data_IF_119979889438
#
_entry.id   IF_119979889438
#
_cell.length_a   1.000
_cell.length_b   1.000
_cell.length_c   1.000
_cell.angle_alpha   90.00
_cell.angle_beta   90.00
_cell.angle_gamma   90.00
#
_symmetry.space_group_name_H-M   'P 1'
#
loop_
_entity.id
_entity.type
_entity.pdbx_description
1 polymer ?
#
# COMPACT_ATOMS: atom_id res chain seq x y z
N UNK A 1 65.64 8.14 35.36
CA UNK A 1 65.72 7.02 36.14
C UNK A 1 64.26 6.39 35.86
N UNK A 2 63.64 5.16 35.87
CA UNK A 2 62.53 4.69 34.81
C UNK A 2 62.14 4.20 36.48
N UNK A 3 60.88 4.27 36.90
CA UNK A 3 60.14 3.52 37.62
C UNK A 3 58.91 3.98 36.99
N UNK A 4 57.93 2.46 36.42
CA UNK A 4 56.91 2.19 35.92
C UNK A 4 56.03 1.84 37.30
N UNK A 5 54.65 2.00 37.01
CA UNK A 5 53.78 0.70 37.78
C UNK A 5 52.61 1.09 37.31
N UNK A 6 52.04 0.43 36.13
CA UNK A 6 50.82 0.02 36.16
C UNK A 6 50.45 -1.12 36.44
N UNK A 7 49.33 -1.11 37.62
CA UNK A 7 48.24 -2.26 36.86
C UNK A 7 46.95 -1.68 37.37
N UNK A 8 45.51 -1.76 37.24
CA UNK A 8 45.47 -2.85 35.91
C UNK A 8 43.75 -2.43 36.09
N UNK A 9 43.44 -3.09 34.68
CA UNK A 9 42.23 -2.97 34.30
C UNK A 9 40.43 -2.43 35.28
N UNK A 10 39.75 -1.80 34.50
CA UNK A 10 39.25 -2.03 32.83
C UNK A 10 38.01 -1.57 33.34
N UNK A 11 37.95 -0.72 31.62
CA UNK A 11 36.33 -0.40 31.02
C UNK A 11 36.43 0.17 29.62
N UNK A 12 37.45 -0.65 28.26
CA UNK A 12 36.94 -0.20 27.11
C UNK A 12 35.76 -1.12 26.89
N UNK A 13 35.90 -0.75 26.01
CA UNK A 13 34.29 -0.79 24.60
C UNK A 13 32.65 -1.23 25.49
N UNK A 14 31.96 -0.31 25.13
CA UNK A 14 31.56 0.14 23.54
C UNK A 14 30.34 0.91 23.39
N UNK A 15 29.68 2.07 23.15
CA UNK A 15 29.00 3.12 22.98
C UNK A 15 28.82 3.74 21.22
N UNK A 16 28.89 2.79 20.68
CA UNK A 16 29.13 3.10 19.11
C UNK A 16 28.18 2.17 18.42
N UNK A 17 27.09 1.37 18.63
CA UNK A 17 26.40 0.71 17.65
C UNK A 17 25.23 0.64 18.72
N UNK A 18 24.53 1.81 18.47
CA UNK A 18 22.99 1.14 18.56
C UNK A 18 21.97 2.61 17.69
N UNK A 19 22.48 2.61 16.79
CA UNK A 19 21.47 3.54 15.57
C UNK A 19 21.16 3.13 14.49
N UNK A 20 22.04 1.89 13.87
CA UNK A 20 21.92 1.62 12.70
C UNK A 20 21.12 0.25 13.30
N UNK A 21 19.69 0.00 13.65
CA UNK A 21 19.36 -1.08 13.47
C UNK A 21 17.72 -1.00 13.37
N UNK A 22 17.21 0.28 13.12
CA UNK A 22 15.79 0.22 12.74
C UNK A 22 15.63 1.03 11.42
N UNK A 23 16.47 0.54 10.44
CA UNK A 23 16.26 0.68 9.21
C UNK A 23 15.82 -0.10 8.55
N UNK A 24 15.69 -1.44 8.95
CA UNK A 24 15.28 -2.69 8.43
C UNK A 24 13.94 -2.91 7.94
N UNK A 25 13.18 -2.31 8.79
CA UNK A 25 11.44 -3.27 8.95
C UNK A 25 10.81 -1.69 7.93
N UNK A 26 11.09 -1.29 7.05
CA UNK A 26 10.03 -0.71 6.13
C UNK A 26 9.20 -1.52 5.30
N UNK A 27 8.19 -2.15 5.27
CA UNK A 27 7.80 -2.62 4.00
C UNK A 27 8.39 -1.82 2.72
N UNK A 28 9.01 -2.65 1.91
CA UNK A 28 9.17 -2.62 0.74
C UNK A 28 8.28 -2.00 -0.64
N UNK A 29 7.56 -2.79 -0.22
CA UNK A 29 5.84 -2.50 -0.71
C UNK A 29 5.78 -0.99 -1.01
N UNK A 30 5.76 -0.15 0.12
CA UNK A 30 4.71 1.13 -0.39
C UNK A 30 5.58 2.01 -1.25
N UNK A 31 6.95 1.58 -1.55
CA UNK A 31 7.78 2.48 -2.20
C UNK A 31 7.34 2.21 -4.01
N UNK A 32 6.90 1.14 -4.15
CA UNK A 32 6.57 0.80 -5.58
C UNK A 32 5.41 1.13 -5.97
N UNK A 33 4.20 2.00 -5.42
CA UNK A 33 2.75 1.96 -5.50
C UNK A 33 2.98 3.50 -5.98
N UNK A 34 4.32 4.40 -5.32
CA UNK A 34 4.93 5.61 -6.27
C UNK A 34 5.07 5.46 -7.28
N UNK A 35 5.27 4.64 -8.11
CA UNK A 35 5.86 4.07 -9.26
C UNK A 35 4.88 4.20 -10.51
N UNK A 36 5.06 5.43 -11.51
CA UNK A 36 4.51 5.59 -12.61
C UNK A 36 3.21 3.88 -13.01
N UNK A 37 4.13 2.83 -13.33
CA UNK A 37 3.73 1.88 -13.44
C UNK A 37 2.49 1.05 -12.87
N UNK A 38 2.87 1.52 -11.30
CA UNK A 38 1.69 1.38 -10.70
C UNK A 38 -0.05 1.31 -11.06
N UNK A 39 -0.21 2.34 -11.87
CA UNK A 39 -1.19 2.68 -12.67
C UNK A 39 -1.52 1.56 -13.61
N UNK A 40 -0.21 0.64 -14.58
CA UNK A 40 -0.77 0.01 -15.52
C UNK A 40 -0.75 -1.37 -14.70
N UNK A 41 -0.57 -1.24 -13.27
CA UNK A 41 -0.89 -2.67 -12.82
C UNK A 41 -2.09 -2.33 -12.36
N UNK A 42 -2.61 -1.63 -12.20
CA UNK A 42 -4.12 -1.93 -11.94
C UNK A 42 -5.06 -1.94 -12.56
N UNK A 43 -4.64 -1.85 -14.13
CA UNK A 43 -5.64 -2.09 -15.33
C UNK A 43 -5.86 -3.52 -15.43
N UNK A 44 -7.11 -3.40 -15.67
CA UNK A 44 -8.47 -4.91 -15.63
C UNK A 44 -9.03 -5.43 -14.45
N UNK A 45 -9.61 -6.96 -13.78
CA UNK A 45 -10.70 -6.72 -13.20
C UNK A 45 -10.06 -7.38 -12.25
N UNK A 46 -10.67 -7.58 -11.34
CA UNK A 46 -10.18 -7.55 -9.72
C UNK A 46 -11.58 -8.07 -8.81
N UNK A 47 -11.24 -9.40 -8.40
CA UNK A 47 -13.06 -9.84 -7.90
C UNK A 47 -12.22 -10.16 -5.98
N UNK A 48 -13.32 -9.98 -5.33
CA UNK A 48 -13.57 -10.58 -4.12
C UNK A 48 -14.12 -11.58 -4.03
N UNK A 49 -12.91 -12.76 -3.69
CA UNK A 49 -13.75 -13.56 -2.86
C UNK A 49 -14.68 -13.87 -1.61
N UNK A 50 -15.07 -12.32 -0.94
CA UNK A 50 -15.43 -12.42 0.20
C UNK A 50 -16.95 -11.41 -0.33
N UNK A 51 -18.46 -11.82 0.29
CA UNK A 51 -19.49 -11.03 0.02
C UNK A 51 -19.45 -9.70 0.32
N UNK A 52 -18.36 -9.49 0.04
CA UNK A 52 -18.47 -7.38 -0.02
C UNK A 52 -19.63 -6.72 -1.13
N UNK A 53 -19.60 -5.39 -0.07
CA UNK A 53 -20.57 -4.21 -1.06
C UNK A 53 -19.75 -4.64 -2.68
N UNK A 54 -18.53 -4.56 -2.97
CA UNK A 54 -17.91 -4.08 -3.99
C UNK A 54 -17.50 -5.24 -4.01
N UNK A 55 -17.64 -6.67 -5.22
CA UNK A 55 -17.04 -7.41 -5.00
C UNK A 55 -15.90 -7.68 -6.55
N UNK A 56 -16.51 -6.71 -7.28
CA UNK A 56 -15.74 -6.85 -8.70
C UNK A 56 -15.34 -5.70 -8.96
N UNK A 57 -14.08 -5.63 -9.11
CA UNK A 57 -13.62 -4.02 -9.67
C UNK A 57 -12.97 -3.59 -11.14
N UNK A 58 -13.12 -3.41 -11.58
CA UNK A 58 -12.77 -2.67 -13.46
C UNK A 58 -11.89 -1.49 -13.66
N UNK A 59 -10.89 -1.27 -13.72
CA UNK A 59 -10.28 -0.66 -13.92
C UNK A 59 -10.22 -0.51 -15.23
N UNK A 60 -10.87 0.20 -16.26
CA UNK A 60 -10.61 0.31 -17.85
C UNK A 60 -9.35 0.77 -18.54
N UNK A 61 -8.81 1.92 -17.28
CA UNK A 61 -7.59 2.54 -18.18
C UNK A 61 -6.76 2.76 -16.85
N UNK A 62 -5.93 4.09 -16.63
CA UNK A 62 -5.26 4.50 -15.91
C UNK A 62 -6.18 5.87 -15.42
N UNK A 63 -7.58 6.37 -15.63
CA UNK A 63 -8.19 7.41 -15.24
C UNK A 63 -9.99 6.64 -14.78
N UNK A 64 -10.30 4.88 -15.33
CA UNK A 64 -11.59 5.04 -14.98
C UNK A 64 -11.34 3.94 -14.18
N UNK A 65 -12.06 3.77 -13.12
CA UNK A 65 -12.80 2.84 -12.19
C UNK A 65 -14.62 2.48 -12.40
N UNK A 66 -14.77 1.21 -12.26
CA UNK A 66 -15.76 0.65 -12.41
C UNK A 66 -16.30 -0.31 -11.08
N UNK A 67 -16.89 -0.05 -10.29
CA UNK A 67 -17.39 -0.79 -8.86
C UNK A 67 -18.66 -1.61 -9.12
N UNK A 68 -18.69 -2.88 -8.93
CA UNK A 68 -19.84 -3.68 -9.59
C UNK A 68 -19.91 -4.49 -8.37
N UNK A 69 -21.78 -4.56 -7.62
CA UNK A 69 -21.55 -4.61 -6.35
C UNK A 69 -22.64 -5.71 -6.57
N UNK A 70 -22.93 -6.44 -5.05
CA UNK A 70 -23.45 -8.23 -4.97
C UNK A 70 -25.15 -7.29 -5.07
N UNK A 71 -25.92 -6.02 -5.28
CA UNK A 71 -26.59 -5.62 -5.87
C UNK A 71 -27.22 -5.63 -7.47
N UNK A 72 -25.90 -6.07 -8.27
CA UNK A 72 -26.09 -5.96 -10.04
C UNK A 72 -26.02 -4.38 -10.20
N UNK A 73 -25.55 -3.67 -9.14
CA UNK A 73 -25.32 -2.17 -9.29
C UNK A 73 -23.87 -1.88 -9.75
N UNK A 74 -24.08 -1.15 -10.93
CA UNK A 74 -22.64 -0.53 -10.94
C UNK A 74 -22.41 0.65 -10.66
N UNK A 75 -21.23 1.16 -10.35
CA UNK A 75 -20.76 2.81 -10.07
C UNK A 75 -19.56 3.24 -10.92
N UNK A 76 -19.60 4.16 -11.12
CA UNK A 76 -18.12 4.43 -12.34
C UNK A 76 -17.98 5.12 -11.16
N UNK A 77 -16.71 5.91 -11.44
CA UNK A 77 -15.51 6.81 -10.94
C UNK A 77 -14.90 6.79 -11.52
N UNK A 78 -13.79 8.50 -11.68
CA UNK A 78 -12.72 8.51 -12.04
C UNK A 78 -11.87 8.03 -10.83
N UNK A 79 -10.29 7.95 -10.84
CA UNK A 79 -9.47 7.76 -10.30
C UNK A 79 -7.97 8.21 -10.04
N UNK A 80 -7.03 8.82 -8.85
CA UNK A 80 -5.93 8.89 -8.92
C UNK A 80 -5.07 8.08 -8.35
N UNK A 81 -3.81 7.68 -8.50
CA UNK A 81 -3.00 7.16 -7.46
C UNK A 81 -2.01 8.06 -7.23
N UNK A 82 -2.30 8.52 -5.55
CA UNK A 82 -1.20 8.92 -5.05
C UNK A 82 -0.43 8.70 -3.95
N UNK A 83 0.68 7.98 -4.41
CA UNK A 83 1.97 7.21 -3.60
C UNK A 83 0.53 5.85 -2.92
N UNK A 84 0.61 5.46 -1.36
CA UNK A 84 -0.09 4.42 -1.35
C UNK A 84 -2.11 4.14 -1.16
N UNK A 85 -2.03 5.33 -1.95
CA UNK A 85 -3.98 5.74 -1.55
C UNK A 85 -4.59 5.98 -3.07
N UNK A 86 -5.45 4.98 -3.33
CA UNK A 86 -6.46 4.99 -4.65
C UNK A 86 -7.47 5.98 -3.97
N UNK A 87 -7.35 7.78 -5.30
CA UNK A 87 -8.28 8.46 -4.42
C UNK A 87 -9.37 8.00 -5.91
N UNK A 88 -10.59 8.48 -5.29
CA UNK A 88 -12.13 8.11 -6.21
C UNK A 88 -12.88 9.90 -6.42
N UNK A 89 -13.42 9.97 -7.24
CA UNK A 89 -13.79 11.13 -7.88
C UNK A 89 -15.68 10.86 -8.80
N UNK A 90 -16.54 11.69 -7.98
CA UNK A 90 -17.92 11.16 -8.83
C UNK A 90 -18.21 11.95 -9.97
N UNK A 91 -17.44 13.62 -10.00
CA UNK A 91 -17.43 14.73 -10.86
C UNK A 91 -15.81 14.98 -10.73
N UNK A 92 -15.83 15.65 -11.87
CA UNK A 92 -14.50 16.46 -11.93
C UNK A 92 -14.36 17.67 -11.12
N UNK A 93 -13.29 17.10 -10.25
CA UNK A 93 -12.39 18.65 -9.35
C UNK A 93 -12.62 17.94 -7.42
N UNK A 94 -13.46 17.60 -7.08
CA UNK A 94 -13.34 16.79 -5.92
C UNK A 94 -13.41 15.61 -5.22
N UNK A 95 -12.57 15.22 -4.59
CA UNK A 95 -12.31 13.49 -4.29
C UNK A 95 -13.27 13.52 -2.99
N UNK A 96 -14.03 12.38 -4.17
CA UNK A 96 -15.38 11.68 -3.09
C UNK A 96 -14.37 11.04 -1.91
N UNK A 97 -13.56 9.89 -1.91
CA UNK A 97 -12.98 9.79 -1.00
C UNK A 97 -11.38 9.31 -1.58
N UNK A 98 -10.76 8.64 -0.29
CA UNK A 98 -9.47 8.06 -0.82
C UNK A 98 -9.55 6.35 -0.03
N UNK A 99 -8.42 5.50 -0.34
CA UNK A 99 -8.95 4.25 -0.59
C UNK A 99 -7.58 3.31 -0.07
N UNK A 100 -6.60 3.38 0.85
CA UNK A 100 -5.49 3.15 1.28
C UNK A 100 -5.00 1.63 0.68
N UNK A 101 -3.77 1.36 -0.39
CA UNK A 101 -3.35 -0.18 -0.84
C UNK A 101 -2.16 -0.09 -0.06
N UNK A 102 -2.97 -1.64 0.58
CA UNK A 102 -1.77 -2.34 1.02
C UNK A 102 -0.77 -3.09 0.34
N UNK A 103 -1.22 -3.35 -0.17
CA UNK A 103 -0.57 -4.53 -1.31
C UNK A 103 -0.92 -4.27 -2.78
N UNK A 104 -0.12 -4.49 -3.30
CA UNK A 104 -0.31 -4.13 -5.58
C UNK A 104 0.23 -4.96 -5.89
N UNK A 105 0.49 -6.58 -6.54
CA UNK A 105 1.03 -7.15 -7.28
C UNK A 105 0.12 -7.51 -8.48
N UNK A 106 0.96 -8.31 -9.79
CA UNK A 106 0.42 -8.67 -10.69
C UNK A 106 -1.14 -9.58 -10.77
N UNK A 107 -0.98 -9.97 -9.49
CA UNK A 107 -2.34 -11.02 -9.08
C UNK A 107 -2.88 -10.40 -7.57
N UNK A 108 -2.87 -9.87 -7.24
CA UNK A 108 -2.98 -9.26 -5.60
C UNK A 108 -3.40 -8.02 -5.19
N UNK A 109 -4.76 -7.63 -4.87
CA UNK A 109 -4.85 -6.38 -4.48
C UNK A 109 -5.74 -6.13 -3.35
N UNK A 110 -4.62 -5.67 -2.63
CA UNK A 110 -5.29 -5.73 -1.10
C UNK A 110 -5.37 -3.94 -0.47
N UNK A 111 -6.41 -3.56 -0.55
CA UNK A 111 -7.26 -2.37 0.77
C UNK A 111 -6.96 -2.54 2.02
N UNK A 112 -6.92 -1.50 2.73
CA UNK A 112 -7.09 -1.56 3.75
C UNK A 112 -8.48 -1.05 4.52
N UNK A 113 -8.96 -0.18 3.45
CA UNK A 113 -10.80 0.11 3.48
C UNK A 113 -10.76 0.40 2.12
N UNK A 114 -11.92 0.15 1.35
CA UNK A 114 -12.81 0.94 0.12
C UNK A 114 -13.99 1.48 0.76
N UNK A 115 -14.26 2.86 -0.02
CA UNK A 115 -15.39 3.64 0.14
C UNK A 115 -15.80 3.49 1.51
N UNK A 116 -16.78 3.06 1.89
CA UNK A 116 -17.90 2.72 3.22
C UNK A 116 -17.40 1.56 4.11
N UNK A 117 -16.47 0.75 3.15
CA UNK A 117 -15.73 -0.42 3.57
C UNK A 117 -14.71 -0.69 4.58
N UNK A 118 -15.34 -0.44 6.18
CA UNK A 118 -14.32 -0.39 7.20
C UNK A 118 -13.04 -1.79 6.93
N UNK A 119 -11.81 -1.81 7.38
CA UNK A 119 -10.67 -3.17 7.49
C UNK A 119 -10.54 -3.53 6.20
N UNK A 120 -9.56 -4.65 5.91
CA UNK A 120 -8.56 -5.15 4.87
C UNK A 120 -9.64 -6.26 3.86
N UNK A 121 -9.86 -5.48 2.23
CA UNK A 121 -10.16 -6.35 1.40
C UNK A 121 -9.45 -7.10 0.57
N UNK A 122 -9.32 -8.11 0.11
CA UNK A 122 -8.06 -8.78 -0.37
C UNK A 122 -9.38 -9.09 -2.36
N UNK A 123 -8.54 -8.44 -2.87
CA UNK A 123 -9.02 -9.09 -4.39
C UNK A 123 -7.58 -9.88 -5.11
N UNK A 124 -8.18 -11.06 -6.05
CA UNK A 124 -7.57 -11.32 -7.06
C UNK A 124 -8.13 -11.06 -8.43
N UNK A 125 -6.76 -10.66 -9.39
CA UNK A 125 -6.87 -10.59 -10.74
C UNK A 125 -7.92 -11.73 -11.08
N UNK A 126 -8.60 -11.72 -12.02
CA UNK A 126 -9.61 -12.18 -12.54
C UNK A 126 -8.80 -12.42 -14.39
N UNK A 127 -8.29 -13.64 -15.07
CA UNK A 127 -8.05 -13.56 -16.16
C UNK A 127 -8.93 -13.99 -16.82
#
# INVERSE_FOLDING_TARGET
MLKYSIPSAGLKITAWLAIVALEGCRPREASYLQHPAAAQLLIGTWQSGERDLYHTLYFQDSLHLVLDSHLDTLFYYTYQLRGDSLWLFREYGRPLTYSLILKLSPDSLVFAQLLDRAGPIRYGRKR
#
